data_IF_654294455440
#
_entry.id   IF_654294455440
#
_cell.length_a   1.000
_cell.length_b   1.000
_cell.length_c   1.000
_cell.angle_alpha   90.00
_cell.angle_beta   90.00
_cell.angle_gamma   90.00
#
_symmetry.space_group_name_H-M   'P 1'
#
loop_
_entity.id
_entity.type
_entity.pdbx_description
1 polymer ?
#
# COMPACT_ATOMS: atom_id res chain seq x y z
N UNK A 1 18.07 -20.44 13.33
CA UNK A 1 17.78 -19.78 12.56
C UNK A 1 17.65 -18.36 12.49
N UNK A 2 18.21 -17.47 11.68
CA UNK A 2 18.61 -15.89 12.32
C UNK A 2 17.00 -15.38 12.05
N UNK A 3 16.88 -14.17 13.38
CA UNK A 3 15.62 -13.83 13.60
C UNK A 3 15.07 -12.81 12.49
N UNK A 4 15.83 -12.72 11.61
CA UNK A 4 15.23 -11.69 10.39
C UNK A 4 15.10 -12.81 9.09
N UNK A 5 15.48 -14.34 9.29
CA UNK A 5 14.83 -14.87 8.23
C UNK A 5 14.16 -15.94 8.66
N UNK A 6 13.48 -15.95 10.09
CA UNK A 6 12.63 -16.44 10.72
C UNK A 6 11.10 -15.55 10.07
N UNK A 7 11.62 -14.04 10.09
CA UNK A 7 10.44 -12.95 9.83
C UNK A 7 10.66 -13.11 8.64
N UNK A 8 11.31 -13.29 7.56
CA UNK A 8 11.25 -13.57 6.03
C UNK A 8 10.16 -14.91 5.74
N UNK A 9 10.45 -15.54 6.43
CA UNK A 9 9.39 -16.74 6.38
C UNK A 9 8.62 -16.77 6.79
N UNK A 10 8.44 -16.18 8.00
CA UNK A 10 6.72 -15.86 8.44
C UNK A 10 6.01 -15.04 7.19
N UNK A 11 6.47 -13.78 6.82
CA UNK A 11 5.96 -12.77 5.70
C UNK A 11 5.67 -13.43 4.59
N UNK A 12 6.53 -14.09 3.97
CA UNK A 12 6.28 -14.89 2.73
C UNK A 12 5.35 -16.06 2.45
N UNK A 13 5.04 -16.73 3.87
CA UNK A 13 4.15 -17.42 3.77
C UNK A 13 2.62 -16.86 4.56
N UNK A 14 2.49 -15.72 4.89
CA UNK A 14 1.34 -15.21 5.15
C UNK A 14 0.78 -14.37 3.87
N UNK A 15 1.75 -14.26 2.87
CA UNK A 15 1.07 -13.59 1.12
C UNK A 15 0.34 -12.32 1.85
N UNK A 16 0.86 -11.37 2.76
CA UNK A 16 -0.45 -10.33 2.98
C UNK A 16 0.18 -9.17 1.56
N UNK A 17 -1.51 -8.99 0.87
CA UNK A 17 -0.92 -7.88 -0.20
C UNK A 17 -2.05 -7.08 0.41
N UNK A 18 -1.56 -5.64 0.74
CA UNK A 18 -2.51 -4.30 1.00
C UNK A 18 -3.06 -4.19 0.26
N UNK A 19 -3.41 -4.57 -1.40
CA UNK A 19 -4.45 -4.06 -3.11
C UNK A 19 -5.25 -4.94 -2.56
N UNK A 20 -5.64 -5.56 -1.61
CA UNK A 20 -6.54 -6.71 -1.68
C UNK A 20 -7.28 -5.81 -0.86
N UNK A 21 -6.88 -4.70 -0.34
CA UNK A 21 -8.19 -3.71 0.93
C UNK A 21 -8.46 -2.56 0.14
N UNK A 22 -7.91 -2.30 -0.73
CA UNK A 22 -8.73 -1.13 -1.58
C UNK A 22 -9.85 -1.23 -1.92
N UNK A 23 -10.79 -0.39 -1.67
CA UNK A 23 -12.30 0.03 -2.33
C UNK A 23 -12.01 1.17 -3.77
N UNK A 24 -12.81 1.23 -3.72
CA UNK A 24 -12.87 2.35 -4.81
C UNK A 24 -13.20 3.14 -3.96
N UNK A 25 -12.58 4.44 -3.78
CA UNK A 25 -13.42 5.65 -2.63
C UNK A 25 -13.51 6.48 -3.03
N UNK A 26 -14.95 6.99 -2.28
CA UNK A 26 -15.18 8.41 -1.98
C UNK A 26 -14.49 9.30 -1.48
N UNK A 27 -14.51 10.61 -1.32
CA UNK A 27 -13.64 11.63 0.03
C UNK A 27 -14.09 11.07 1.23
N UNK A 28 -15.25 10.30 2.15
CA UNK A 28 -15.81 10.33 2.66
C UNK A 28 -15.34 9.13 3.18
N UNK A 29 -14.97 7.95 2.95
CA UNK A 29 -14.06 7.18 2.69
C UNK A 29 -12.78 6.49 2.75
N UNK A 30 -11.79 7.61 2.40
CA UNK A 30 -10.24 8.36 2.23
C UNK A 30 -10.19 8.35 3.92
N UNK A 31 -8.83 7.41 4.47
CA UNK A 31 -8.27 8.11 5.47
C UNK A 31 -7.84 9.81 5.75
N UNK A 32 -7.35 10.50 6.60
CA UNK A 32 -6.83 11.57 6.67
C UNK A 32 -5.38 11.65 6.37
N UNK A 33 -4.58 10.39 6.31
CA UNK A 33 -3.80 10.55 5.44
C UNK A 33 -3.94 10.35 4.01
N UNK A 34 -4.18 8.96 3.88
CA UNK A 34 -4.41 9.49 2.23
C UNK A 34 -5.20 10.77 1.67
N UNK A 35 -6.29 11.28 2.46
CA UNK A 35 -6.75 12.19 1.88
C UNK A 35 -5.51 13.71 1.08
N UNK A 36 -4.67 13.56 2.22
CA UNK A 36 -3.92 14.68 2.57
C UNK A 36 -2.59 14.33 1.47
N UNK A 37 -2.50 12.91 1.54
CA UNK A 37 -1.11 12.90 0.36
C UNK A 37 -1.70 13.08 -0.93
N UNK A 38 -2.77 12.47 -1.30
CA UNK A 38 -3.37 12.66 -2.77
C UNK A 38 -3.49 14.34 -3.09
N UNK A 39 -4.20 14.91 -2.33
CA UNK A 39 -4.17 16.43 -2.14
C UNK A 39 -2.62 17.30 -2.55
N UNK A 40 -1.58 16.63 -1.70
CA UNK A 40 -0.63 16.92 -1.85
C UNK A 40 0.10 16.69 -3.29
N UNK A 41 -0.36 15.18 -4.17
CA UNK A 41 -0.19 14.85 -4.84
C UNK A 41 -0.65 15.68 -6.34
N UNK A 42 -1.85 16.01 -5.85
CA UNK A 42 -2.31 16.42 -6.96
C UNK A 42 -2.17 18.27 -7.37
N UNK A 43 -2.06 19.01 -6.24
CA UNK A 43 -1.45 20.36 -6.21
C UNK A 43 -1.02 21.20 -6.36
N UNK A 44 0.44 20.21 -7.50
CA UNK A 44 1.67 20.47 -8.12
C UNK A 44 0.83 20.57 -9.49
N UNK A 45 -0.35 19.99 -9.69
CA UNK A 45 -0.66 19.73 -11.08
C UNK A 45 -2.20 20.51 -11.44
N UNK A 46 -2.72 21.01 -10.35
CA UNK A 46 -4.11 21.51 -10.32
C UNK A 46 -4.69 21.73 -12.13
N UNK A 47 -3.65 22.97 -12.27
CA UNK A 47 -4.16 23.55 -13.77
C UNK A 47 -4.41 22.52 -14.48
N UNK A 48 -3.25 21.24 -14.86
CA UNK A 48 -3.59 20.76 -15.80
C UNK A 48 -4.37 19.37 -15.47
N UNK A 49 -5.14 19.35 -14.32
CA UNK A 49 -5.92 18.56 -13.71
C UNK A 49 -7.08 18.30 -14.98
N UNK A 50 -7.71 17.16 -15.71
CA UNK A 50 -9.13 17.23 -16.15
C UNK A 50 -10.24 16.37 -16.32
N UNK A 51 -11.31 17.00 -15.50
CA UNK A 51 -12.19 15.74 -15.13
C UNK A 51 -11.98 15.32 -13.37
N UNK A 52 -12.44 14.12 -13.26
CA UNK A 52 -12.45 13.94 -11.60
C UNK A 52 -11.46 12.99 -11.88
N UNK A 53 -10.90 12.90 -10.37
CA UNK A 53 -9.91 12.16 -9.62
C UNK A 53 -10.56 10.98 -8.75
N UNK A 54 -10.10 9.66 -9.74
CA UNK A 54 -10.30 8.39 -9.17
C UNK A 54 -9.73 8.05 -8.22
N UNK A 55 -10.08 7.99 -7.01
CA UNK A 55 -9.29 7.20 -5.67
C UNK A 55 -9.68 6.02 -4.96
N UNK A 56 -8.27 5.45 -4.94
CA UNK A 56 -8.87 4.04 -3.77
C UNK A 56 -8.18 4.20 -3.16
N UNK A 57 -8.42 3.79 -1.70
CA UNK A 57 -8.18 3.79 -0.33
C UNK A 57 -8.49 2.35 0.02
N UNK A 58 -6.96 1.85 1.02
CA UNK A 58 -6.98 0.85 1.48
C UNK A 58 -8.06 0.92 2.81
N UNK A 59 -9.44 0.53 2.65
CA UNK A 59 -10.08 0.60 4.25
C UNK A 59 -10.48 -0.35 4.95
N UNK A 60 -9.89 -0.52 6.06
CA UNK A 60 -9.85 -1.50 7.25
C UNK A 60 -11.75 -1.87 7.67
N UNK A 61 -12.50 -0.53 7.73
CA UNK A 61 -13.94 -1.21 7.64
C UNK A 61 -14.51 -1.80 7.02
N UNK A 62 -14.65 -1.31 5.68
CA UNK A 62 -15.27 -2.51 4.78
C UNK A 62 -14.37 -3.65 4.53
N UNK A 63 -13.41 -3.95 5.03
CA UNK A 63 -12.41 -5.08 4.93
C UNK A 63 -12.30 -5.84 6.30
N UNK A 64 -13.00 -6.09 7.58
CA UNK A 64 -12.73 -5.94 8.80
C UNK A 64 -12.47 -7.91 8.59
N UNK A 65 -13.77 -7.85 8.21
CA UNK A 65 -14.22 -9.51 8.51
C UNK A 65 -12.71 -10.51 7.97
N UNK A 66 -12.48 -10.09 6.60
CA UNK A 66 -11.11 -10.48 5.77
C UNK A 66 -9.92 -10.23 6.43
N UNK A 67 -9.29 -9.13 7.16
CA UNK A 67 -8.76 -8.91 7.85
C UNK A 67 -8.37 -9.48 9.25
N UNK A 68 -9.60 -9.72 9.72
CA UNK A 68 -9.86 -10.96 11.06
C UNK A 68 -9.62 -12.26 10.36
N UNK A 69 -9.76 -12.83 9.37
CA UNK A 69 -9.43 -14.30 8.87
C UNK A 69 -8.12 -14.09 8.46
N UNK A 70 -7.28 -13.35 8.11
CA UNK A 70 -5.77 -12.98 8.42
C UNK A 70 -5.21 -13.54 9.28
N UNK A 71 -5.53 -11.95 10.75
CA UNK A 71 -4.94 -12.37 12.31
C UNK A 71 -5.02 -13.68 12.74
N UNK A 72 -6.42 -14.48 12.34
CA UNK A 72 -6.58 -15.73 12.97
C UNK A 72 -6.11 -16.52 12.07
N UNK A 73 -5.42 -16.88 11.12
CA UNK A 73 -4.33 -17.45 10.16
C UNK A 73 -3.52 -17.29 10.50
N UNK A 74 -2.51 -15.51 11.11
CA UNK A 74 -1.49 -15.69 11.31
C UNK A 74 -0.87 -15.61 13.02
N UNK A 75 -2.29 -15.83 13.69
CA UNK A 75 -2.04 -16.16 15.11
C UNK A 75 -1.89 -17.84 15.04
N UNK A 76 -2.76 -18.41 14.54
CA UNK A 76 -2.23 -19.82 14.64
C UNK A 76 -1.01 -20.33 13.89
N UNK A 77 -0.47 -19.62 13.10
CA UNK A 77 0.90 -20.11 12.40
C UNK A 77 1.87 -19.46 13.87
N UNK A 78 1.49 -18.67 13.79
CA UNK A 78 2.32 -17.84 15.47
C UNK A 78 2.51 -19.05 16.33
N UNK A 79 2.09 -19.86 16.66
CA UNK A 79 1.91 -20.92 17.50
C UNK A 79 2.83 -21.81 17.47
N UNK A 80 3.83 -22.10 16.20
CA UNK A 80 4.66 -23.10 16.11
C UNK A 80 6.05 -22.93 16.91
N UNK A 81 6.94 -23.30 17.61
CA UNK A 81 7.60 -23.04 18.50
C UNK A 81 8.79 -22.91 17.91
N UNK A 82 9.39 -22.82 16.16
CA UNK A 82 10.28 -21.99 15.80
C UNK A 82 10.11 -20.51 15.83
N UNK A 83 8.87 -19.73 16.34
CA UNK A 83 9.05 -18.44 16.44
C UNK A 83 9.21 -17.65 17.71
N UNK A 84 8.98 -18.39 18.74
CA UNK A 84 8.66 -18.33 19.86
C UNK A 84 9.74 -17.31 20.36
N UNK A 85 10.86 -16.99 19.96
CA UNK A 85 11.74 -15.71 20.35
C UNK A 85 11.74 -14.62 19.16
N UNK A 86 11.11 -14.72 18.39
CA UNK A 86 10.67 -13.29 17.57
C UNK A 86 9.07 -13.29 17.58
N UNK A 87 8.18 -13.87 18.71
CA UNK A 87 6.51 -14.03 18.30
C UNK A 87 5.85 -12.17 19.08
N UNK A 88 6.65 -11.94 19.49
CA UNK A 88 6.32 -10.05 19.98
C UNK A 88 6.82 -9.51 18.57
N UNK A 89 7.43 -9.73 17.30
CA UNK A 89 7.88 -8.76 16.69
C UNK A 89 7.16 -9.15 15.71
N UNK A 90 6.26 -10.29 15.67
CA UNK A 90 5.53 -10.88 14.34
C UNK A 90 4.14 -10.38 15.01
N UNK A 91 3.77 -10.17 16.19
CA UNK A 91 2.21 -9.65 16.70
C UNK A 91 2.85 -7.74 16.19
N UNK A 92 3.49 -7.55 16.67
CA UNK A 92 3.89 -6.22 15.91
C UNK A 92 3.35 -5.79 14.51
N UNK A 93 4.79 -6.42 13.84
CA UNK A 93 4.23 -7.16 12.61
C UNK A 93 2.61 -6.38 12.47
N UNK A 94 1.74 -7.65 12.30
CA UNK A 94 0.56 -7.73 12.06
C UNK A 94 -0.40 -6.42 12.94
N UNK A 95 -0.23 -5.98 13.83
CA UNK A 95 -0.57 -4.81 13.93
C UNK A 95 -0.42 -3.59 13.53
N UNK A 96 1.00 -3.42 12.53
CA UNK A 96 1.05 -2.61 11.79
C UNK A 96 0.65 -2.60 9.61
N UNK A 97 0.20 -3.97 10.18
CA UNK A 97 -0.24 -4.02 8.68
C UNK A 97 -1.73 -3.47 8.59
N UNK A 98 -2.07 -3.55 9.85
CA UNK A 98 -3.51 -1.92 10.13
C UNK A 98 -3.14 -0.78 9.51
N UNK A 99 -1.98 -0.41 10.01
CA UNK A 99 -1.59 1.05 9.57
C UNK A 99 -0.78 1.01 7.66
N UNK A 100 -0.43 0.58 7.03
CA UNK A 100 -0.10 -0.41 6.00
C UNK A 100 -1.43 0.02 4.99
N UNK A 101 -2.34 -0.51 5.85
CA UNK A 101 -3.87 -0.42 4.74
C UNK A 101 -4.33 0.72 4.57
N UNK A 102 -4.66 1.36 6.17
CA UNK A 102 -5.23 2.65 6.37
C UNK A 102 -4.20 3.98 5.63
N UNK A 103 -2.43 3.52 5.07
CA UNK A 103 -1.92 4.41 4.91
C UNK A 103 -1.47 4.19 3.07
N UNK A 104 -2.56 2.95 2.55
CA UNK A 104 -1.94 2.85 0.97
C UNK A 104 -3.62 3.37 0.27
N UNK A 105 -2.71 4.25 -0.83
CA UNK A 105 -4.00 4.57 -1.71
C UNK A 105 -3.09 4.65 -2.86
N UNK A 106 -4.10 4.74 -3.95
CA UNK A 106 -3.75 5.58 -5.38
C UNK A 106 -4.57 6.00 -5.66
N UNK A 107 -4.54 6.85 -6.51
CA UNK A 107 -5.21 7.88 -7.00
C UNK A 107 -4.80 8.32 -8.68
N UNK A 108 -5.86 8.27 -9.52
CA UNK A 108 -5.69 8.08 -11.08
C UNK A 108 -6.03 9.83 -11.32
N UNK A 109 -5.14 10.37 -11.93
CA UNK A 109 -5.43 12.35 -12.07
C UNK A 109 -5.48 12.25 -13.47
N UNK A 110 -6.85 12.15 -14.12
CA UNK A 110 -6.71 12.51 -15.47
C UNK A 110 -5.81 13.74 -15.92
N UNK A 111 -5.47 13.81 -17.09
CA UNK A 111 -4.64 15.53 -17.21
C UNK A 111 -4.05 15.80 -19.02
N UNK A 112 -3.81 17.34 -19.11
CA UNK A 112 -4.52 17.89 -20.75
C UNK A 112 -2.90 17.71 -21.19
N UNK A 113 -1.46 17.25 -20.83
CA UNK A 113 -0.34 17.23 -21.71
C UNK A 113 0.22 15.54 -22.12
N UNK A 114 -0.15 15.37 -23.37
CA UNK A 114 0.26 14.13 -24.21
C UNK A 114 1.79 14.19 -24.04
N UNK A 115 2.13 13.57 -23.54
CA UNK A 115 2.24 11.65 -23.87
C UNK A 115 1.31 11.26 -22.66
N UNK A 116 1.09 12.12 -21.38
CA UNK A 116 0.57 11.38 -20.41
C UNK A 116 -1.34 11.72 -20.27
N UNK A 117 -1.95 10.79 -20.59
CA UNK A 117 -3.45 10.08 -19.96
C UNK A 117 -4.24 10.93 -18.98
N UNK A 118 -3.50 9.92 -18.25
CA UNK A 118 -3.30 9.99 -16.36
C UNK A 118 -2.11 9.41 -15.81
N UNK A 119 -1.85 10.26 -15.10
CA UNK A 119 -1.13 10.13 -13.83
C UNK A 119 -1.62 9.30 -12.98
N UNK A 120 -0.89 8.30 -12.59
CA UNK A 120 -1.00 7.21 -11.52
C UNK A 120 -0.01 7.77 -10.29
N UNK A 121 -1.26 8.57 -8.90
CA UNK A 121 -0.43 8.18 -7.45
C UNK A 121 -0.38 7.00 -7.03
N UNK A 122 0.34 6.87 -6.55
CA UNK A 122 0.01 5.77 -5.06
C UNK A 122 1.34 6.10 -3.88
N UNK A 123 1.01 5.65 -2.64
CA UNK A 123 1.31 5.33 -1.42
C UNK A 123 1.69 4.22 -1.60
N UNK A 124 3.37 4.04 -1.21
CA UNK A 124 4.16 2.52 -0.98
C UNK A 124 4.80 2.73 0.56
N UNK A 125 3.78 2.24 1.63
CA UNK A 125 3.89 2.33 2.96
C UNK A 125 4.12 0.58 3.10
N UNK A 126 5.44 0.76 3.63
CA UNK A 126 6.57 -0.77 4.14
C UNK A 126 7.01 -0.68 5.65
N UNK A 127 7.10 -2.03 5.70
CA UNK A 127 7.53 -2.17 7.09
C UNK A 127 8.60 -3.20 7.07
N UNK A 128 9.55 -2.63 7.67
CA UNK A 128 11.24 -3.41 7.84
C UNK A 128 11.39 -3.67 9.18
N UNK A 129 12.13 -4.72 9.65
CA UNK A 129 13.02 -5.77 10.45
C UNK A 129 14.17 -5.41 10.36
N UNK A 130 14.44 -4.31 11.07
CA UNK A 130 16.03 -4.22 11.84
C UNK A 130 16.20 -4.46 13.41
N UNK A 131 16.12 -5.27 13.74
CA UNK A 131 16.16 -5.35 15.67
C UNK A 131 15.00 -4.92 16.15
N UNK A 132 13.81 -4.09 15.52
CA UNK A 132 12.46 -3.71 15.63
C UNK A 132 11.53 -3.71 14.89
N UNK A 133 10.27 -3.56 14.85
CA UNK A 133 9.30 -3.61 13.79
C UNK A 133 8.96 -2.10 13.32
N UNK A 134 9.65 -1.73 11.52
CA UNK A 134 9.59 -0.01 11.73
C UNK A 134 8.13 0.04 10.40
N UNK A 135 7.52 1.23 10.65
CA UNK A 135 7.05 1.30 9.17
C UNK A 135 7.20 2.39 9.03
N UNK A 136 7.54 2.28 7.62
CA UNK A 136 7.97 3.59 6.68
C UNK A 136 6.90 3.91 6.02
N UNK A 137 6.68 4.94 6.06
CA UNK A 137 5.30 5.36 5.10
C UNK A 137 5.18 7.12 4.06
N UNK A 138 6.45 7.22 4.32
CA UNK A 138 6.88 8.47 3.39
C UNK A 138 7.21 7.92 1.95
N UNK A 139 7.34 6.60 1.28
CA UNK A 139 7.40 6.72 0.16
C UNK A 139 6.46 6.40 -0.78
N UNK A 140 6.59 7.30 -1.89
CA UNK A 140 5.59 7.57 -2.98
C UNK A 140 6.19 6.94 -4.50
N UNK A 141 5.03 6.76 -5.18
CA UNK A 141 5.33 7.00 -6.71
C UNK A 141 4.27 7.08 -7.92
N UNK A 142 4.83 7.91 -8.87
CA UNK A 142 4.45 8.35 -9.35
C UNK A 142 4.25 7.79 -11.39
N UNK A 143 3.46 7.05 -11.60
CA UNK A 143 3.37 6.66 -13.03
C UNK A 143 2.53 7.33 -14.06
N UNK A 144 3.08 7.69 -15.20
CA UNK A 144 2.31 8.20 -16.44
C UNK A 144 1.88 7.19 -17.19
N UNK A 145 0.75 6.87 -17.56
CA UNK A 145 0.20 6.52 -18.81
C UNK A 145 0.39 7.16 -19.75
N UNK A 146 0.79 6.39 -20.69
CA UNK A 146 0.82 7.03 -22.48
C UNK A 146 0.06 6.22 -23.57
N UNK A 147 -0.79 6.37 -23.80
CA UNK A 147 -1.44 6.31 -25.21
C UNK A 147 -1.63 5.62 -26.12
N UNK A 148 -0.77 4.33 -25.86
CA UNK A 148 0.22 3.86 -27.51
C UNK A 148 -1.12 3.49 -28.24
N UNK A 149 -0.67 3.36 -29.36
CA UNK A 149 -1.88 2.52 -30.80
C UNK A 149 -0.92 1.65 -30.76
N UNK A 150 -1.21 0.48 -30.14
CA UNK A 150 -0.57 -0.71 -30.03
C UNK A 150 1.05 -1.19 -30.05
N UNK A 151 1.26 -1.27 -29.24
CA UNK A 151 2.76 -2.17 -28.61
C UNK A 151 3.78 -1.96 -27.42
N UNK A 152 3.28 -2.57 -26.49
CA UNK A 152 4.35 -2.33 -25.33
C UNK A 152 5.70 -1.59 -25.13
N UNK A 153 5.25 -0.55 -24.35
CA UNK A 153 6.23 -0.05 -23.61
C UNK A 153 6.65 0.15 -22.29
N UNK A 154 7.60 -0.46 -21.69
CA UNK A 154 7.87 -0.63 -20.51
C UNK A 154 8.54 0.58 -20.14
N UNK A 155 8.29 1.58 -19.23
CA UNK A 155 9.12 2.46 -18.78
C UNK A 155 10.17 2.50 -17.45
N UNK A 156 11.18 2.55 -17.47
CA UNK A 156 12.03 2.35 -16.76
C UNK A 156 12.88 4.02 -16.42
N UNK A 157 11.80 4.00 -15.01
CA UNK A 157 12.52 5.68 -14.65
C UNK A 157 13.61 4.73 -12.94
N UNK A 158 15.02 5.35 -13.37
CA UNK A 158 16.04 4.75 -12.78
C UNK A 158 16.18 6.18 -11.76
N UNK A 159 16.05 6.16 -10.53
CA UNK A 159 16.16 7.24 -9.51
C UNK A 159 17.84 6.94 -9.10
#
# INVERSE_FOLDING_TARGET
MSEHKLFEVFVNKMRFEPNDYMIQSTEAELSNFQKKMIEDATSIMKDNIIGDIKSFGGNLKENEEKFKVFEKKADEELENEDYKDIKKELKEYIKKLKQIIDKTCVAFIPVKQMPWVNLIFRTIPRIVFDKKIQLLDNAIAYYGEIKCVIARPTIFGKI
#
